data_IF_323141471701
#
_entry.id   IF_323141471701
#
_cell.length_a   1.000
_cell.length_b   1.000
_cell.length_c   1.000
_cell.angle_alpha   90.00
_cell.angle_beta   90.00
_cell.angle_gamma   90.00
#
_symmetry.space_group_name_H-M   'P 1'
#
loop_
_entity.id
_entity.type
_entity.pdbx_description
1 polymer ?
#
# COMPACT_ATOMS: atom_id res chain seq x y z
N UNK A 1 -9.75 46.92 -49.67
CA UNK A 1 -8.13 47.66 -49.35
C UNK A 1 -7.49 47.02 -48.32
N UNK A 2 -6.49 46.35 -48.65
CA UNK A 2 -5.12 46.19 -48.53
C UNK A 2 -5.12 46.17 -46.97
N UNK A 3 -4.03 45.26 -46.66
CA UNK A 3 -3.13 44.59 -47.22
C UNK A 3 -2.84 43.19 -46.26
N UNK A 4 -2.57 41.72 -47.13
CA UNK A 4 -1.96 40.81 -46.47
C UNK A 4 -0.46 40.87 -45.89
N UNK A 5 -0.26 39.95 -44.80
CA UNK A 5 1.33 39.25 -44.71
C UNK A 5 1.17 37.73 -44.24
N UNK A 6 1.49 37.31 -44.57
CA UNK A 6 1.62 35.69 -44.35
C UNK A 6 3.04 35.98 -43.84
N UNK A 7 3.28 34.56 -42.66
CA UNK A 7 4.90 34.23 -42.58
C UNK A 7 4.81 32.77 -42.78
N UNK A 8 5.72 32.03 -43.33
CA UNK A 8 5.87 30.65 -43.62
C UNK A 8 7.32 29.98 -43.14
N UNK A 9 7.44 29.14 -42.44
CA UNK A 9 8.87 28.33 -42.43
C UNK A 9 9.10 28.29 -40.77
N UNK A 10 9.55 27.01 -40.30
CA UNK A 10 10.20 25.91 -41.19
C UNK A 10 10.32 24.97 -40.24
N UNK A 11 9.63 23.62 -40.43
CA UNK A 11 10.22 22.41 -39.58
C UNK A 11 11.76 22.16 -39.44
N UNK A 12 12.26 21.65 -38.32
CA UNK A 12 13.47 21.01 -37.96
C UNK A 12 13.25 19.53 -38.08
N UNK A 13 14.24 19.16 -38.99
CA UNK A 13 14.46 17.53 -38.90
C UNK A 13 15.46 17.66 -37.51
N UNK A 14 15.30 16.84 -36.94
CA UNK A 14 15.49 16.25 -35.64
C UNK A 14 16.60 14.33 -36.51
N UNK A 15 17.55 14.67 -36.55
CA UNK A 15 18.78 13.16 -37.16
C UNK A 15 18.56 11.89 -36.01
N UNK A 16 18.26 10.97 -36.34
CA UNK A 16 18.76 9.61 -36.07
C UNK A 16 20.21 9.43 -35.84
N UNK A 17 21.19 9.20 -35.11
CA UNK A 17 22.17 8.44 -35.11
C UNK A 17 22.85 7.24 -34.51
N UNK A 18 22.49 6.04 -35.21
CA UNK A 18 22.98 5.08 -34.75
C UNK A 18 24.20 4.62 -34.44
N UNK A 19 24.97 4.52 -33.23
CA UNK A 19 26.26 4.05 -33.18
C UNK A 19 26.07 3.07 -32.76
N UNK A 20 27.00 1.61 -33.52
CA UNK A 20 27.38 0.63 -33.52
C UNK A 20 28.66 0.34 -33.24
N UNK A 21 28.95 -0.50 -32.03
CA UNK A 21 30.50 -0.42 -31.82
C UNK A 21 30.51 -2.35 -31.78
N UNK A 22 30.97 -2.55 -33.32
CA UNK A 22 31.82 -4.16 -32.50
C UNK A 22 33.23 -3.68 -32.85
N UNK A 23 34.16 -4.25 -32.06
CA UNK A 23 34.34 -5.86 -31.87
C UNK A 23 35.71 -5.99 -32.00
N UNK A 24 36.45 -7.01 -30.82
CA UNK A 24 37.86 -7.62 -31.09
C UNK A 24 38.09 -8.60 -30.41
N UNK A 25 38.03 -9.65 -31.64
CA UNK A 25 38.35 -10.99 -31.41
C UNK A 25 39.87 -10.95 -31.31
N UNK A 26 41.00 -11.48 -29.92
CA UNK A 26 42.43 -11.91 -30.09
C UNK A 26 42.39 -12.96 -30.60
N UNK A 27 42.75 -13.50 -31.47
CA UNK A 27 43.38 -15.33 -31.79
C UNK A 27 44.70 -15.11 -31.08
N UNK A 28 44.94 -16.21 -30.42
CA UNK A 28 46.20 -16.34 -29.42
C UNK A 28 46.36 -17.83 -30.36
N UNK A 29 47.06 -18.19 -30.97
CA UNK A 29 47.37 -20.04 -31.30
C UNK A 29 48.81 -20.13 -30.75
N UNK A 30 49.14 -20.72 -30.14
CA UNK A 30 50.59 -21.17 -29.28
C UNK A 30 50.28 -22.49 -28.70
N UNK A 31 50.63 -23.49 -29.93
CA UNK A 31 51.27 -25.21 -29.29
C UNK A 31 52.54 -25.17 -28.79
N UNK A 32 52.76 -25.81 -27.68
CA UNK A 32 54.11 -26.31 -27.30
C UNK A 32 54.47 -27.12 -25.63
N UNK A 33 55.01 -28.59 -25.61
CA UNK A 33 54.60 -29.41 -25.21
C UNK A 33 54.38 -30.12 -24.30
N UNK A 34 54.00 -31.20 -23.72
CA UNK A 34 53.96 -31.70 -22.42
C UNK A 34 55.24 -32.52 -22.07
N UNK A 35 55.09 -32.47 -20.45
CA UNK A 35 55.84 -33.27 -19.60
C UNK A 35 55.16 -33.17 -18.40
N UNK A 36 54.92 -34.67 -18.14
CA UNK A 36 54.26 -34.94 -16.99
C UNK A 36 54.78 -34.66 -15.33
N UNK A 37 53.77 -34.76 -14.14
CA UNK A 37 54.20 -35.22 -13.08
C UNK A 37 52.83 -34.85 -12.32
N UNK A 38 53.04 -35.88 -11.38
CA UNK A 38 52.10 -36.65 -10.27
C UNK A 38 52.36 -36.07 -9.35
N UNK A 39 51.22 -35.03 -8.39
CA UNK A 39 51.57 -34.86 -7.20
C UNK A 39 49.77 -34.27 -6.94
N UNK A 40 49.70 -35.19 -5.97
CA UNK A 40 48.08 -35.08 -5.08
C UNK A 40 48.36 -33.74 -4.28
N UNK A 41 47.58 -32.95 -4.42
CA UNK A 41 47.65 -31.66 -3.22
C UNK A 41 46.20 -30.93 -3.51
N UNK A 42 45.46 -31.18 -2.34
CA UNK A 42 43.87 -30.77 -2.45
C UNK A 42 43.25 -29.54 -2.87
N UNK A 43 42.06 -28.98 -3.24
CA UNK A 43 41.36 -27.70 -4.08
C UNK A 43 41.16 -27.21 -2.43
N UNK A 44 42.02 -26.78 -2.57
CA UNK A 44 41.92 -25.20 -1.33
C UNK A 44 40.42 -24.36 -2.18
N UNK A 45 39.74 -24.44 -1.49
CA UNK A 45 38.54 -23.57 -2.46
C UNK A 45 38.83 -22.16 -1.87
N UNK A 46 39.05 -21.33 -3.17
CA UNK A 46 39.34 -20.54 -3.74
C UNK A 46 38.01 -19.86 -3.43
N UNK A 47 37.24 -20.29 -2.31
CA UNK A 47 35.60 -19.37 -2.24
C UNK A 47 35.52 -17.83 -3.26
N UNK A 48 34.72 -18.46 -4.24
CA UNK A 48 33.92 -17.50 -4.81
C UNK A 48 33.47 -16.22 -4.23
N UNK A 49 33.90 -15.32 -4.01
CA UNK A 49 33.18 -14.05 -3.41
C UNK A 49 31.78 -14.08 -4.34
N UNK A 50 30.96 -14.87 -4.92
CA UNK A 50 29.57 -14.54 -5.42
C UNK A 50 29.38 -13.62 -4.24
N UNK A 51 29.05 -12.21 -4.49
CA UNK A 51 27.99 -11.34 -4.18
C UNK A 51 26.62 -11.43 -3.65
N UNK A 52 26.82 -12.65 -3.07
CA UNK A 52 25.36 -12.98 -1.98
C UNK A 52 24.79 -11.95 -1.30
N UNK A 53 23.92 -11.25 -1.82
CA UNK A 53 23.50 -10.15 -1.55
C UNK A 53 23.55 -10.04 0.02
N UNK A 54 24.17 -9.41 0.65
CA UNK A 54 24.45 -9.42 2.89
C UNK A 54 22.61 -9.60 2.76
N UNK A 55 22.42 -10.48 3.38
CA UNK A 55 21.34 -10.97 3.95
C UNK A 55 21.51 -11.03 5.49
N UNK A 56 20.42 -10.68 6.07
CA UNK A 56 20.10 -10.31 7.50
C UNK A 56 20.66 -12.03 7.96
N UNK A 57 21.31 -12.03 9.33
CA UNK A 57 22.27 -13.46 9.71
C UNK A 57 20.86 -13.67 10.12
N UNK A 58 20.78 -15.22 10.74
CA UNK A 58 20.16 -16.04 10.91
C UNK A 58 19.43 -15.40 12.34
N UNK A 59 20.26 -15.21 12.84
CA UNK A 59 19.73 -14.91 14.67
C UNK A 59 19.72 -13.31 14.76
N UNK A 60 19.20 -12.79 15.81
CA UNK A 60 19.56 -11.18 15.95
C UNK A 60 21.39 -10.73 16.21
N UNK A 61 21.63 -10.19 15.49
CA UNK A 61 23.12 -9.71 16.13
C UNK A 61 23.09 -9.15 16.86
N UNK A 62 24.53 -9.08 17.82
CA UNK A 62 24.49 -8.07 18.62
C UNK A 62 24.73 -6.60 18.62
N UNK A 63 24.29 -5.88 19.40
CA UNK A 63 24.78 -4.23 19.46
C UNK A 63 26.49 -3.87 19.06
N UNK A 64 26.41 -2.79 17.96
CA UNK A 64 27.89 -2.80 17.56
C UNK A 64 28.96 -3.55 17.01
N UNK A 65 28.04 -4.89 17.11
CA UNK A 65 28.64 -5.84 15.77
C UNK A 65 28.88 -5.68 14.44
N UNK A 66 29.76 -5.87 13.56
CA UNK A 66 29.88 -5.59 12.18
C UNK A 66 29.07 -6.15 11.45
N UNK A 67 28.47 -4.93 10.48
CA UNK A 67 27.69 -5.73 9.29
C UNK A 67 28.40 -4.81 8.32
N UNK A 68 28.24 -5.99 6.99
CA UNK A 68 28.47 -5.81 5.31
C UNK A 68 27.58 -4.93 5.00
N UNK A 69 26.45 -4.70 4.87
CA UNK A 69 25.68 -3.42 4.22
C UNK A 69 25.18 -2.57 4.98
N UNK A 70 25.13 -1.29 4.94
CA UNK A 70 25.23 0.06 5.56
C UNK A 70 23.63 0.21 4.74
N UNK A 71 22.29 0.34 6.02
CA UNK A 71 20.84 0.90 5.82
C UNK A 71 20.35 -0.68 5.67
N UNK A 72 20.99 -1.45 5.53
CA UNK A 72 20.34 -3.11 5.49
C UNK A 72 19.46 -2.97 7.17
N UNK A 73 18.25 -3.31 7.11
CA UNK A 73 17.61 -3.46 8.31
C UNK A 73 16.62 -4.81 8.13
N UNK A 74 16.59 -5.48 9.49
CA UNK A 74 16.90 -7.01 9.37
C UNK A 74 16.10 -6.94 10.89
N UNK A 75 14.59 -7.91 10.55
CA UNK A 75 13.57 -8.17 11.01
C UNK A 75 13.45 -9.77 12.04
N UNK A 76 13.23 -9.63 13.48
CA UNK A 76 13.13 -10.81 14.13
C UNK A 76 12.37 -11.41 15.28
N UNK A 77 12.04 -12.42 15.21
CA UNK A 77 10.83 -12.78 16.42
C UNK A 77 9.92 -13.49 15.62
N UNK A 78 9.05 -13.98 16.19
CA UNK A 78 7.82 -15.24 15.59
C UNK A 78 6.54 -14.89 16.48
N UNK A 79 6.51 -13.39 17.25
CA UNK A 79 5.08 -12.86 17.49
C UNK A 79 4.52 -11.93 15.92
N UNK A 80 3.15 -12.29 16.46
CA UNK A 80 2.65 -11.98 15.31
C UNK A 80 2.71 -10.04 14.85
N UNK A 81 2.78 -9.21 16.07
CA UNK A 81 3.03 -8.13 15.71
C UNK A 81 4.25 -7.62 15.45
N UNK A 82 4.19 -7.15 14.51
CA UNK A 82 5.98 -6.66 14.03
C UNK A 82 6.36 -5.38 14.59
N UNK A 83 5.23 -4.59 15.40
CA UNK A 83 5.96 -3.92 16.52
C UNK A 83 7.11 -4.50 17.43
N UNK A 84 6.36 -6.07 17.17
CA UNK A 84 6.86 -6.63 18.71
C UNK A 84 8.20 -7.27 18.39
N UNK A 85 8.45 -7.24 16.99
CA UNK A 85 10.03 -7.63 16.67
C UNK A 85 11.29 -6.91 16.64
N UNK A 86 12.18 -7.80 17.44
CA UNK A 86 13.45 -6.93 17.52
C UNK A 86 14.20 -6.73 16.01
N UNK A 87 14.29 -5.37 15.73
CA UNK A 87 14.84 -4.75 14.56
C UNK A 87 16.70 -4.49 14.60
N UNK A 88 17.01 -4.78 13.68
CA UNK A 88 18.76 -4.71 14.04
C UNK A 88 18.88 -3.99 12.46
N UNK A 89 19.26 -2.65 12.61
CA UNK A 89 19.71 -2.03 11.46
C UNK A 89 21.36 -1.92 11.39
N UNK A 90 22.00 -1.85 9.99
CA UNK A 90 23.05 -1.82 10.19
C UNK A 90 23.70 -0.25 9.90
N UNK A 91 23.93 0.67 10.67
CA UNK A 91 24.36 1.99 10.26
C UNK A 91 25.23 2.07 9.89
N UNK A 92 25.45 3.73 9.55
CA UNK A 92 26.71 4.04 8.80
C UNK A 92 27.94 4.22 9.10
N UNK A 93 28.31 3.58 10.45
CA UNK A 93 29.63 3.17 10.60
C UNK A 93 29.53 1.36 10.63
N UNK A 94 28.66 0.85 9.52
CA UNK A 94 28.94 -0.50 9.49
C UNK A 94 28.47 -1.13 10.80
N UNK A 95 27.99 -1.17 11.76
CA UNK A 95 28.03 -1.65 12.93
C UNK A 95 26.09 -1.90 13.11
N UNK A 96 26.00 -2.88 13.61
CA UNK A 96 24.81 -3.10 14.12
C UNK A 96 23.62 -2.26 15.63
N UNK A 97 22.46 -1.43 14.91
CA UNK A 97 21.83 -0.94 15.97
C UNK A 97 20.83 -1.87 15.87
N UNK A 98 20.56 -2.24 17.32
CA UNK A 98 19.81 -3.41 17.55
C UNK A 98 18.44 -2.81 18.46
N UNK A 99 17.04 -2.43 18.13
CA UNK A 99 15.87 -2.85 19.19
C UNK A 99 15.23 -3.97 19.15
N UNK A 100 15.26 -4.28 20.53
CA UNK A 100 14.43 -5.58 20.71
C UNK A 100 12.94 -4.67 22.32
N UNK A 101 11.91 -4.47 21.47
CA UNK A 101 10.84 -3.64 21.91
C UNK A 101 10.40 -4.73 23.02
N UNK A 102 9.78 -4.29 24.38
CA UNK A 102 9.50 -4.86 25.43
C UNK A 102 7.40 -5.11 24.58
N UNK A 103 6.79 -6.17 24.21
CA UNK A 103 5.59 -6.32 24.62
C UNK A 103 5.21 -7.42 25.48
N UNK A 104 3.89 -6.66 25.39
CA UNK A 104 3.03 -7.76 26.49
C UNK A 104 2.49 -9.05 25.84
N UNK A 105 2.59 -10.15 26.46
CA UNK A 105 2.64 -11.42 25.99
C UNK A 105 1.36 -10.91 25.46
N UNK A 106 0.54 -12.28 24.30
CA UNK A 106 -0.90 -12.05 23.33
C UNK A 106 -1.71 -13.09 24.63
N UNK A 107 -2.92 -12.76 24.83
CA UNK A 107 -3.51 -13.42 25.51
C UNK A 107 -3.97 -15.07 24.80
N UNK A 108 -3.74 -16.12 25.58
CA UNK A 108 -4.29 -17.52 24.88
C UNK A 108 -4.98 -17.76 24.51
N UNK A 109 -5.64 -18.07 23.19
CA UNK A 109 -6.84 -18.26 22.74
C UNK A 109 -6.92 -19.65 21.93
N UNK A 110 -7.85 -20.60 21.71
CA UNK A 110 -7.64 -21.22 21.02
C UNK A 110 -8.22 -20.90 19.89
N UNK A 111 -6.77 -21.00 18.75
CA UNK A 111 -7.70 -20.98 17.55
C UNK A 111 -8.21 -21.71 16.40
N UNK A 112 -9.23 -20.87 15.77
CA UNK A 112 -9.58 -21.76 14.88
C UNK A 112 -9.15 -22.51 13.68
N UNK A 113 -8.84 -23.40 13.47
CA UNK A 113 -8.57 -24.74 12.52
C UNK A 113 -8.01 -23.62 11.26
N UNK A 114 -8.70 -22.87 10.69
CA UNK A 114 -8.68 -21.94 9.41
C UNK A 114 -9.31 -20.58 9.73
N UNK A 115 -8.52 -19.43 8.79
CA UNK A 115 -8.66 -18.21 8.78
C UNK A 115 -10.70 -18.10 8.88
N UNK A 116 -10.73 -18.95 7.43
CA UNK A 116 -12.05 -18.83 7.27
C UNK A 116 -13.20 -19.58 8.12
N UNK A 117 -12.45 -20.47 8.76
CA UNK A 117 -13.43 -20.58 10.01
C UNK A 117 -13.47 -19.85 11.18
N UNK A 118 -12.71 -18.95 11.19
CA UNK A 118 -12.30 -18.05 12.65
C UNK A 118 -13.07 -16.51 11.93
N UNK A 119 -13.32 -16.34 10.77
CA UNK A 119 -13.79 -15.22 10.51
C UNK A 119 -15.40 -14.92 10.70
N UNK A 120 -15.72 -13.90 11.86
CA UNK A 120 -16.63 -13.63 12.10
C UNK A 120 -17.26 -14.55 13.05
N UNK A 121 -16.59 -15.29 13.80
CA UNK A 121 -17.18 -16.40 14.71
C UNK A 121 -16.76 -15.94 16.41
N UNK A 122 -17.72 -15.67 17.44
CA UNK A 122 -17.07 -15.62 18.24
C UNK A 122 -15.91 -15.79 19.15
N UNK A 123 -15.66 -14.80 19.71
CA UNK A 123 -14.02 -15.31 20.51
C UNK A 123 -13.77 -14.58 21.85
N UNK A 124 -12.53 -15.20 22.51
CA UNK A 124 -12.13 -14.64 23.81
C UNK A 124 -11.01 -15.46 23.90
N UNK A 125 -10.09 -14.64 25.03
CA UNK A 125 -10.41 -13.11 25.55
C UNK A 125 -9.87 -12.63 24.04
N UNK A 126 -10.32 -11.17 24.47
CA UNK A 126 -10.30 -10.07 23.37
C UNK A 126 -9.14 -9.52 23.38
N UNK A 127 -8.48 -8.91 22.28
CA UNK A 127 -6.79 -8.99 21.63
C UNK A 127 -6.01 -10.20 21.82
N UNK A 128 -6.61 -11.52 22.01
CA UNK A 128 -6.26 -12.62 21.54
C UNK A 128 -5.81 -12.79 19.66
N UNK A 129 -4.81 -12.99 19.37
CA UNK A 129 -4.56 -13.04 18.20
C UNK A 129 -4.08 -14.46 17.62
N UNK A 130 -4.08 -15.16 16.60
CA UNK A 130 -4.14 -16.22 15.65
C UNK A 130 -3.60 -16.27 14.23
N UNK A 131 -2.21 -16.92 14.16
CA UNK A 131 -1.33 -16.56 12.38
C UNK A 131 -1.67 -17.96 12.12
N UNK A 132 -1.76 -17.87 10.96
CA UNK A 132 -2.22 -18.87 10.18
C UNK A 132 -0.37 -19.55 9.09
N UNK A 133 -1.19 -20.77 8.47
CA UNK A 133 0.34 -20.72 7.43
C UNK A 133 0.35 -20.07 6.32
N UNK A 134 0.18 -18.74 5.94
CA UNK A 134 -0.25 -17.92 4.98
C UNK A 134 0.51 -16.71 5.60
N UNK A 135 1.04 -16.80 6.91
CA UNK A 135 1.61 -15.74 7.37
C UNK A 135 0.13 -14.24 8.18
N UNK A 136 -0.93 -14.87 7.56
CA UNK A 136 -1.94 -14.11 7.54
C UNK A 136 -2.47 -13.96 9.26
N UNK A 137 -2.63 -12.82 9.93
CA UNK A 137 -3.61 -13.26 11.02
C UNK A 137 -5.09 -12.60 11.47
N UNK A 138 -5.81 -13.24 12.53
CA UNK A 138 -6.98 -13.31 13.14
C UNK A 138 -6.76 -12.68 14.39
N UNK A 139 -7.64 -10.89 14.64
CA UNK A 139 -7.80 -10.59 15.92
C UNK A 139 -8.99 -10.74 16.35
N UNK A 140 -9.24 -11.74 17.87
CA UNK A 140 -10.28 -11.27 18.50
C UNK A 140 -10.85 -9.82 18.99
N UNK A 141 -11.60 -9.21 18.18
CA UNK A 141 -11.97 -7.77 18.78
C UNK A 141 -13.32 -7.67 18.88
N UNK A 142 -13.86 -7.03 19.54
CA UNK A 142 -15.13 -5.84 19.06
C UNK A 142 -14.83 -4.91 17.77
N UNK A 143 -14.19 -4.36 17.61
CA UNK A 143 -13.79 -4.14 16.26
C UNK A 143 -13.28 -4.41 15.05
N UNK A 144 -14.00 -4.89 14.42
CA UNK A 144 -13.48 -6.07 13.39
C UNK A 144 -13.25 -5.18 12.09
N UNK A 145 -14.16 -3.77 11.94
CA UNK A 145 -13.75 -3.15 11.41
C UNK A 145 -13.26 -1.45 11.49
N UNK A 146 -11.79 -1.13 11.98
CA UNK A 146 -11.44 -0.42 12.97
C UNK A 146 -11.08 1.03 12.06
N UNK A 147 -11.48 1.44 10.85
CA UNK A 147 -11.71 2.30 10.11
C UNK A 147 -12.88 2.31 9.09
N UNK A 148 -12.93 3.93 8.97
CA UNK A 148 -12.48 5.25 9.70
C UNK A 148 -13.59 5.36 11.06
N UNK A 149 -14.02 4.36 11.17
CA UNK A 149 -14.60 4.18 13.14
C UNK A 149 -14.74 2.99 13.13
N UNK A 150 -14.16 2.24 14.62
CA UNK A 150 -14.64 1.18 14.60
C UNK A 150 -16.36 1.30 15.19
N UNK A 151 -17.36 0.55 14.99
CA UNK A 151 -18.48 0.46 15.24
C UNK A 151 -18.46 -0.95 16.38
N UNK A 152 -18.49 -0.84 17.36
CA UNK A 152 -18.37 -1.91 18.58
C UNK A 152 -19.09 -2.82 18.67
N UNK A 153 -19.08 -4.13 18.35
CA UNK A 153 -20.10 -5.54 18.95
C UNK A 153 -20.45 -5.46 20.29
N UNK A 154 -21.35 -5.81 19.93
CA UNK A 154 -21.27 -6.32 21.64
C UNK A 154 -20.77 -7.70 22.21
N UNK A 155 -20.52 -8.48 21.26
CA UNK A 155 -19.40 -9.40 21.59
C UNK A 155 -18.12 -9.29 20.67
N UNK A 156 -16.82 -9.64 20.94
CA UNK A 156 -16.11 -9.87 20.29
C UNK A 156 -15.82 -11.19 19.41
N UNK A 157 -15.72 -10.66 18.02
CA UNK A 157 -15.33 -11.93 17.11
C UNK A 157 -14.23 -11.56 16.45
N UNK A 158 -13.98 -12.77 16.03
CA UNK A 158 -12.23 -12.73 15.07
C UNK A 158 -12.36 -12.20 13.53
N UNK A 159 -11.68 -10.97 13.53
CA UNK A 159 -12.02 -10.10 12.45
C UNK A 159 -10.19 -10.76 11.69
N UNK A 160 -10.14 -11.60 10.65
CA UNK A 160 -9.51 -12.09 9.82
C UNK A 160 -8.36 -10.80 8.93
N UNK A 161 -7.48 -10.94 8.67
CA UNK A 161 -6.73 -10.00 7.61
C UNK A 161 -6.89 -10.56 5.80
N UNK A 162 -7.32 -9.74 4.94
CA UNK A 162 -7.02 -10.02 3.68
C UNK A 162 -5.98 -10.51 3.15
N UNK A 163 -5.71 -11.45 2.19
CA UNK A 163 -3.94 -11.59 1.56
C UNK A 163 -4.04 -9.99 0.92
N UNK A 164 -2.35 -9.86 0.50
CA UNK A 164 -1.97 -8.97 -0.81
C UNK A 164 -3.22 -8.77 -1.55
N UNK A 165 -3.98 -8.13 -2.08
CA UNK A 165 -4.68 -7.59 -3.74
C UNK A 165 -4.03 -8.21 -4.74
N UNK A 166 -1.93 -7.39 -4.72
CA UNK A 166 -2.27 -7.94 -5.69
C UNK A 166 -1.03 -9.32 -5.74
N UNK A 167 -1.19 -10.35 -6.35
CA UNK A 167 -0.88 -11.68 -6.66
C UNK A 167 0.25 -11.71 -6.85
N UNK A 168 1.50 -10.65 -7.68
CA UNK A 168 2.40 -10.93 -7.60
C UNK A 168 3.12 -10.57 -5.87
N UNK A 169 2.94 -10.29 -4.88
CA UNK A 169 3.12 -9.97 -3.55
C UNK A 169 2.83 -10.96 -3.11
N UNK A 170 3.81 -11.25 -1.49
CA UNK A 170 3.06 -12.47 -0.41
C UNK A 170 2.11 -12.25 0.26
N UNK A 171 0.87 -13.28 0.20
CA UNK A 171 0.02 -12.72 1.33
C UNK A 171 0.14 -11.96 2.48
N UNK A 172 0.99 -12.52 3.47
CA UNK A 172 1.26 -11.25 4.70
C UNK A 172 2.37 -11.08 4.35
N UNK A 173 2.98 -9.63 5.22
CA UNK A 173 3.68 -8.50 5.32
C UNK A 173 5.10 -9.30 5.19
N UNK A 174 6.24 -10.15 4.63
CA UNK A 174 7.36 -10.33 4.27
C UNK A 174 8.34 -9.60 5.91
N UNK A 175 8.94 -10.09 6.71
CA UNK A 175 9.68 -9.89 7.83
C UNK A 175 10.69 -8.90 6.66
N UNK A 176 11.31 -7.74 7.57
CA UNK A 176 12.82 -7.27 6.77
C UNK A 176 13.69 -7.94 6.84
N UNK A 177 13.97 -7.74 5.59
CA UNK A 177 15.59 -8.06 5.02
C UNK A 177 15.09 -10.03 4.80
N UNK A 178 14.54 -9.99 4.45
CA UNK A 178 13.91 -11.54 3.88
C UNK A 178 14.10 -11.28 2.34
N UNK A 179 14.77 -12.30 1.90
CA UNK A 179 14.79 -12.68 -0.05
C UNK A 179 13.65 -12.19 -0.54
N UNK A 180 13.95 -11.24 -1.98
CA UNK A 180 12.88 -11.03 -2.47
C UNK A 180 13.36 -10.95 -4.16
N UNK A 181 12.31 -11.87 -4.62
CA UNK A 181 13.00 -11.81 -6.18
C UNK A 181 13.03 -11.02 -7.27
N UNK A 182 12.08 -9.92 -7.41
CA UNK A 182 11.94 -8.94 -8.26
C UNK A 182 12.30 -7.14 -7.50
N UNK A 183 13.68 -7.06 -8.29
CA UNK A 183 14.03 -5.63 -7.42
C UNK A 183 13.55 -4.93 -8.11
N UNK A 184 13.04 -3.59 -7.32
CA UNK A 184 12.12 -2.80 -7.46
C UNK A 184 10.57 -2.93 -7.03
N UNK A 185 10.59 -4.01 -6.98
CA UNK A 185 9.01 -4.56 -6.70
C UNK A 185 8.49 -3.29 -5.40
N UNK A 186 6.93 -3.34 -5.42
CA UNK A 186 6.92 -2.39 -4.06
C UNK A 186 5.52 -3.62 -3.72
N UNK A 187 5.59 -3.64 -2.74
CA UNK A 187 4.42 -4.16 -1.86
C UNK A 187 3.83 -3.59 -0.97
N UNK A 188 2.15 -3.09 -0.85
CA UNK A 188 1.63 -2.37 0.02
C UNK A 188 0.84 -3.11 1.18
N UNK A 189 1.26 -3.09 2.25
CA UNK A 189 0.46 -4.23 3.52
C UNK A 189 -0.33 -3.53 4.32
N UNK A 190 -1.06 -2.43 4.26
CA UNK A 190 -1.17 -1.11 5.38
C UNK A 190 -1.39 0.22 4.49
N UNK A 191 -1.78 1.04 5.46
CA UNK A 191 -1.93 2.42 4.69
C UNK A 191 -0.90 3.17 5.62
N UNK A 192 0.15 2.44 6.70
CA UNK A 192 0.88 2.58 7.46
C UNK A 192 2.41 2.56 6.71
N UNK A 193 3.03 3.70 6.77
CA UNK A 193 4.69 3.72 6.24
C UNK A 193 5.26 2.36 6.32
N UNK A 194 5.12 2.03 7.65
CA UNK A 194 5.98 0.75 7.86
C UNK A 194 5.47 -0.52 7.18
N UNK A 195 4.37 -0.75 6.26
CA UNK A 195 3.86 -1.32 5.66
C UNK A 195 4.20 -1.66 4.35
N UNK A 196 4.70 -0.82 4.06
CA UNK A 196 5.10 -0.45 2.44
C UNK A 196 6.75 -1.28 2.34
N UNK A 197 6.67 -1.82 1.01
CA UNK A 197 7.72 -2.88 0.87
C UNK A 197 8.88 -2.93 -0.30
N UNK A 198 9.38 -2.35 -0.14
CA UNK A 198 10.46 -2.19 -1.73
C UNK A 198 11.35 -3.39 -1.55
N UNK A 199 11.65 -4.03 -2.76
CA UNK A 199 12.20 -5.23 -2.86
C UNK A 199 14.13 -4.25 -3.15
N UNK A 200 14.49 -4.45 -2.44
CA UNK A 200 15.99 -3.43 -2.89
C UNK A 200 17.23 -4.44 -2.73
N UNK A 201 17.97 -4.64 -3.39
CA UNK A 201 19.30 -5.53 -3.60
C UNK A 201 18.88 -6.50 -3.17
N UNK A 202 17.63 -7.79 -3.81
CA UNK A 202 17.26 -8.66 -3.58
C UNK A 202 16.79 -9.26 -1.70
N UNK A 203 16.72 -7.97 -0.84
CA UNK A 203 15.70 -8.39 0.17
C UNK A 203 14.87 -7.40 0.47
N UNK A 204 13.79 -7.42 1.06
CA UNK A 204 12.49 -6.74 1.67
C UNK A 204 12.96 -5.41 2.22
N UNK A 205 13.00 -4.18 2.06
CA UNK A 205 12.97 -3.30 2.93
C UNK A 205 11.89 -2.14 3.42
N UNK A 206 12.33 -1.18 3.62
CA UNK A 206 10.77 -0.01 4.37
C UNK A 206 11.22 0.92 2.68
N UNK A 207 10.26 0.92 2.03
CA UNK A 207 10.27 1.87 0.88
C UNK A 207 10.75 3.59 1.58
N UNK A 208 11.66 3.74 1.45
CA UNK A 208 12.01 5.09 1.36
C UNK A 208 11.36 6.60 0.93
N UNK A 209 10.49 6.39 -0.13
CA UNK A 209 9.73 6.91 -0.46
C UNK A 209 9.00 7.96 -0.16
N UNK A 210 8.85 8.86 -0.24
CA UNK A 210 7.79 9.87 0.81
C UNK A 210 6.26 9.63 0.72
N UNK A 211 6.27 8.80 0.22
CA UNK A 211 4.70 8.35 -0.61
C UNK A 211 4.42 7.16 0.01
N UNK A 212 3.13 6.28 0.37
CA UNK A 212 2.06 6.73 1.10
C UNK A 212 1.83 6.24 2.07
N UNK A 213 1.99 6.69 3.28
CA UNK A 213 1.58 6.97 4.49
C UNK A 213 0.03 7.48 4.42
N UNK A 214 -0.48 7.59 5.40
CA UNK A 214 -2.13 7.75 5.92
C UNK A 214 -1.94 9.22 4.87
N UNK A 215 -2.59 9.79 4.72
CA UNK A 215 -2.95 11.03 4.04
C UNK A 215 -2.61 12.20 4.41
N UNK A 216 -1.91 12.66 4.43
CA UNK A 216 -1.42 14.42 5.38
C UNK A 216 -2.40 15.10 4.66
N UNK A 217 -3.34 15.82 5.75
CA UNK A 217 -3.99 16.74 5.43
C UNK A 217 -3.95 17.95 5.84
N UNK A 218 -2.31 18.52 6.17
CA UNK A 218 -1.86 19.30 6.57
C UNK A 218 -1.34 20.53 5.06
N UNK A 219 -1.35 21.94 5.67
CA UNK A 219 -1.23 22.97 4.46
C UNK A 219 0.69 22.60 4.43
N UNK A 220 1.16 22.71 5.23
CA UNK A 220 3.00 22.53 5.18
C UNK A 220 3.41 21.42 4.28
N UNK A 221 2.30 20.07 4.08
CA UNK A 221 2.67 18.91 3.46
C UNK A 221 1.98 19.00 1.87
N UNK A 222 1.49 20.40 1.61
CA UNK A 222 0.82 20.15 -0.03
C UNK A 222 1.40 21.37 -0.29
N UNK A 223 1.64 21.16 -1.79
CA UNK A 223 1.87 22.42 -2.61
C UNK A 223 0.71 22.65 -3.62
N UNK A 224 0.29 23.65 -4.21
CA UNK A 224 -0.31 24.43 -5.20
C UNK A 224 -1.77 23.81 -4.77
N UNK A 225 -2.04 24.22 -3.75
CA UNK A 225 -3.57 24.10 -2.88
C UNK A 225 -4.16 25.34 -3.69
N UNK A 226 -5.12 24.83 -4.49
CA UNK A 226 -6.62 25.87 -4.69
C UNK A 226 -7.62 24.83 -4.41
N UNK A 227 -8.75 26.18 -3.85
CA UNK A 227 -10.11 25.80 -3.47
C UNK A 227 -10.97 25.22 -4.47
N UNK A 228 -12.23 24.27 -4.47
CA UNK A 228 -12.76 24.15 -5.59
C UNK A 228 -13.98 25.33 -5.42
N UNK A 229 -14.17 25.91 -6.79
CA UNK A 229 -15.18 27.07 -7.02
C UNK A 229 -16.27 26.19 -6.90
N UNK A 230 -17.81 26.87 -6.82
CA UNK A 230 -18.67 26.56 -6.97
C UNK A 230 -19.64 25.94 -8.21
N UNK A 231 -19.08 25.74 -9.28
CA UNK A 231 -19.33 25.33 -10.33
C UNK A 231 -18.20 23.57 -10.27
N UNK A 232 -17.26 23.37 -9.86
CA UNK A 232 -16.54 22.24 -9.59
C UNK A 232 -17.01 21.61 -8.64
N UNK A 233 -17.53 21.97 -7.19
CA UNK A 233 -18.03 21.52 -6.12
C UNK A 233 -19.22 20.90 -6.43
N UNK A 234 -20.65 21.56 -7.60
CA UNK A 234 -22.14 20.93 -8.03
C UNK A 234 -21.00 19.69 -8.85
N UNK A 235 -20.53 19.86 -9.81
CA UNK A 235 -20.33 19.19 -10.48
C UNK A 235 -19.54 17.55 -9.90
N UNK A 236 -18.92 17.51 -8.87
CA UNK A 236 -18.24 15.98 -8.09
C UNK A 236 -19.86 15.85 -7.46
N UNK A 237 -20.43 17.32 -7.09
CA UNK A 237 -22.02 16.50 -6.32
C UNK A 237 -22.73 15.68 -7.11
N UNK A 238 -22.44 16.20 -8.47
CA UNK A 238 -23.68 15.34 -9.47
C UNK A 238 -23.15 13.63 -9.51
N UNK A 239 -21.43 13.83 -9.72
CA UNK A 239 -21.10 12.54 -9.83
C UNK A 239 -21.43 11.72 -8.92
N UNK A 240 -21.31 11.83 -7.62
CA UNK A 240 -21.29 11.26 -6.37
C UNK A 240 -22.98 10.77 -6.77
N UNK A 241 -23.92 11.86 -6.87
CA UNK A 241 -25.29 11.47 -6.54
C UNK A 241 -25.66 10.21 -7.73
N UNK A 242 -24.88 10.33 -8.94
CA UNK A 242 -24.78 9.22 -10.03
C UNK A 242 -24.07 7.71 -9.59
N UNK A 243 -23.24 7.49 -8.38
CA UNK A 243 -22.71 6.35 -8.42
C UNK A 243 -23.66 5.26 -8.10
N UNK A 244 -23.45 3.94 -8.56
CA UNK A 244 -24.66 3.03 -8.17
C UNK A 244 -24.19 1.92 -7.06
N UNK A 245 -24.78 2.30 -6.18
CA UNK A 245 -24.57 1.14 -5.01
C UNK A 245 -25.10 -0.43 -5.72
N UNK A 246 -24.42 -0.87 -5.08
CA UNK A 246 -24.40 -2.40 -5.45
C UNK A 246 -23.90 -3.57 -3.70
N UNK A 247 -24.63 -4.31 -3.28
CA UNK A 247 -24.49 -5.21 -2.91
C UNK A 247 -23.46 -6.32 -3.33
N UNK A 248 -22.36 -6.92 -2.62
CA UNK A 248 -21.44 -7.72 -3.38
C UNK A 248 -21.28 -8.67 -2.58
N UNK A 249 -20.49 -10.23 -2.76
CA UNK A 249 -19.50 -10.62 -1.77
C UNK A 249 -18.23 -10.77 -2.53
N UNK A 250 -17.19 -10.90 -1.86
CA UNK A 250 -16.26 -11.12 -2.64
C UNK A 250 -15.64 -12.76 -2.75
N UNK A 251 -15.13 -12.20 -4.08
CA UNK A 251 -14.44 -14.11 -4.85
C UNK A 251 -13.48 -14.65 -4.05
N UNK A 252 -12.79 -14.06 -3.16
CA UNK A 252 -11.98 -14.73 -1.77
C UNK A 252 -13.10 -15.61 -1.06
N UNK A 253 -13.07 -16.84 -1.13
CA UNK A 253 -14.00 -17.81 0.22
C UNK A 253 -13.71 -17.57 1.49
N UNK A 254 -12.80 -17.19 1.54
CA UNK A 254 -13.37 -16.50 3.12
C UNK A 254 -14.03 -15.26 3.60
N UNK A 255 -13.33 -14.66 2.79
CA UNK A 255 -14.53 -13.11 2.68
C UNK A 255 -16.09 -13.41 2.25
N UNK A 256 -16.16 -14.75 1.41
CA UNK A 256 -17.77 -14.93 1.09
C UNK A 256 -18.54 -15.17 2.38
N UNK A 257 -19.94 -15.18 1.90
CA UNK A 257 -21.09 -15.59 2.86
C UNK A 257 -21.56 -14.05 3.58
N UNK A 258 -20.98 -13.00 3.88
CA UNK A 258 -21.42 -11.76 4.35
C UNK A 258 -21.63 -10.81 3.24
N UNK A 259 -22.99 -10.83 2.38
CA UNK A 259 -23.44 -9.93 1.72
C UNK A 259 -23.05 -7.94 1.99
N UNK A 260 -21.71 -7.41 1.15
CA UNK A 260 -21.36 -6.20 2.00
C UNK A 260 -22.10 -5.14 0.67
N UNK A 261 -22.18 -3.81 1.53
CA UNK A 261 -22.97 -2.60 0.53
C UNK A 261 -21.43 -2.07 0.10
N UNK A 262 -21.45 -1.46 -0.94
CA UNK A 262 -20.55 -0.44 -1.53
C UNK A 262 -20.92 -0.13 -3.08
N UNK A 263 -19.74 -0.25 -3.78
CA UNK A 263 -19.95 0.26 -5.30
C UNK A 263 -19.11 -0.30 -6.43
N UNK A 264 -18.75 -0.99 -7.41
CA UNK A 264 -17.87 -1.36 -8.06
C UNK A 264 -16.89 0.03 -8.79
N UNK A 265 -15.98 -0.22 -8.94
CA UNK A 265 -15.17 0.50 -9.62
C UNK A 265 -15.07 0.82 -10.90
N UNK A 266 -15.37 -0.33 -11.65
CA UNK A 266 -15.20 -0.41 -13.11
C UNK A 266 -16.39 -0.09 -13.77
N UNK A 267 -17.60 -0.12 -12.92
CA UNK A 267 -19.37 0.77 -13.14
C UNK A 267 -18.93 2.38 -13.38
N UNK A 268 -18.07 2.88 -12.38
CA UNK A 268 -17.65 4.31 -12.17
C UNK A 268 -16.43 4.89 -12.85
N UNK A 269 -16.17 5.34 -13.75
CA UNK A 269 -14.49 6.29 -14.04
C UNK A 269 -14.80 7.42 -12.71
N UNK A 270 -14.94 7.38 -11.98
CA UNK A 270 -14.78 8.38 -10.66
C UNK A 270 -13.29 8.72 -10.74
N UNK A 271 -13.39 10.20 -11.68
CA UNK A 271 -12.17 10.65 -11.79
C UNK A 271 -11.08 11.04 -11.00
N UNK A 272 -11.46 10.90 -9.37
CA UNK A 272 -11.37 11.17 -8.00
C UNK A 272 -11.38 10.25 -7.03
N UNK A 273 -12.03 9.25 -7.16
CA UNK A 273 -12.17 8.52 -6.28
C UNK A 273 -11.66 6.47 -6.62
N UNK A 274 -10.94 6.62 -7.42
CA UNK A 274 -10.79 5.40 -8.05
C UNK A 274 -8.48 5.59 -8.17
N UNK A 275 -7.99 4.68 -7.40
CA UNK A 275 -6.58 4.14 -7.88
C UNK A 275 -6.69 3.46 -9.05
N UNK A 276 -6.90 3.60 -9.99
CA UNK A 276 -6.61 2.87 -11.18
C UNK A 276 -5.66 2.00 -11.66
N UNK A 277 -4.18 2.20 -11.36
CA UNK A 277 -3.47 1.18 -11.01
C UNK A 277 -3.47 0.33 -9.99
N UNK A 278 -3.97 0.46 -9.23
CA UNK A 278 -4.10 -0.39 -7.85
C UNK A 278 -5.46 -1.05 -7.26
N UNK A 279 -6.76 -1.03 -8.75
CA UNK A 279 -7.84 -1.58 -8.22
C UNK A 279 -8.69 -1.42 -7.49
N UNK A 280 -8.02 -0.27 -6.43
CA UNK A 280 -8.58 0.09 -5.23
C UNK A 280 -9.36 1.64 -5.05
N UNK A 281 -10.04 2.09 -4.61
CA UNK A 281 -10.69 3.38 -3.69
C UNK A 281 -9.83 4.15 -3.24
N UNK A 282 -9.71 5.32 -3.41
CA UNK A 282 -8.85 6.36 -2.85
C UNK A 282 -9.74 6.57 -2.07
N UNK A 283 -9.85 5.95 -0.15
CA UNK A 283 -10.46 6.41 0.91
C UNK A 283 -10.91 8.15 0.74
N UNK A 284 -9.70 8.57 0.77
CA UNK A 284 -9.32 10.06 1.59
C UNK A 284 -10.36 11.01 0.26
N UNK A 285 -9.95 10.67 -0.97
CA UNK A 285 -10.56 10.95 -2.22
C UNK A 285 -12.23 10.69 -1.97
N UNK A 286 -12.20 9.88 -1.90
CA UNK A 286 -14.09 9.71 -1.74
C UNK A 286 -14.37 10.28 -0.75
N UNK A 287 -13.95 10.15 0.45
CA UNK A 287 -14.35 10.97 1.77
C UNK A 287 -14.97 12.93 1.62
N UNK A 288 -13.20 13.08 0.68
CA UNK A 288 -13.36 14.44 0.44
C UNK A 288 -14.75 15.06 -0.37
N UNK A 289 -14.94 13.91 -1.84
CA UNK A 289 -15.86 14.42 -2.48
C UNK A 289 -17.28 13.87 -2.01
N UNK A 290 -17.63 13.16 -0.95
CA UNK A 290 -18.60 13.31 0.25
C UNK A 290 -18.82 14.47 0.70
N UNK A 291 -18.31 14.72 1.30
CA UNK A 291 -17.95 16.55 2.08
C UNK A 291 -18.15 17.17 0.91
N UNK A 292 -17.80 17.38 -0.08
CA UNK A 292 -18.81 18.33 -1.12
C UNK A 292 -20.00 18.30 -1.57
N UNK A 293 -20.54 17.10 -1.77
CA UNK A 293 -21.83 16.76 -2.12
C UNK A 293 -22.72 17.11 -1.09
N UNK A 294 -22.29 16.39 -0.15
CA UNK A 294 -22.74 16.81 1.53
C UNK A 294 -23.31 18.46 1.53
N UNK A 295 -22.12 19.63 1.02
CA UNK A 295 -22.44 20.56 1.25
C UNK A 295 -23.18 21.49 0.51
N UNK A 296 -23.42 20.77 -1.01
CA UNK A 296 -24.00 20.88 -1.91
C UNK A 296 -25.79 20.80 -1.39
N UNK A 297 -25.52 19.98 -1.03
CA UNK A 297 -27.10 19.42 -0.59
C UNK A 297 -27.82 19.96 0.84
N UNK A 298 -26.68 20.38 1.15
CA UNK A 298 -27.16 21.39 2.15
C UNK A 298 -27.54 22.82 1.98
N UNK A 299 -27.15 23.59 0.75
CA UNK A 299 -27.29 24.59 -0.20
C UNK A 299 -28.73 24.58 -0.61
N UNK A 300 -29.07 23.39 -1.09
CA UNK A 300 -30.28 23.03 -1.71
C UNK A 300 -31.49 22.53 -0.47
N UNK A 301 -31.09 22.36 0.50
CA UNK A 301 -31.96 22.02 1.58
C UNK A 301 -32.40 23.29 1.75
N UNK A 302 -31.35 24.31 2.23
CA UNK A 302 -31.70 25.62 2.63
C UNK A 302 -32.72 26.60 1.67
N UNK A 303 -32.31 26.46 0.67
CA UNK A 303 -32.87 27.09 -0.60
C UNK A 303 -34.41 26.62 -0.50
N UNK A 304 -34.61 25.24 -0.48
CA UNK A 304 -36.11 24.49 -0.87
C UNK A 304 -37.00 24.67 0.64
N UNK A 305 -36.26 24.98 2.55
CA UNK A 305 -37.05 25.31 2.83
C UNK A 305 -37.24 26.88 3.13
N UNK A 306 -36.66 28.11 2.41
CA UNK A 306 -37.05 29.44 2.47
C UNK A 306 -38.53 29.46 1.20
N UNK A 307 -37.72 28.73 0.36
CA UNK A 307 -39.12 28.81 -0.85
C UNK A 307 -40.90 28.06 -0.02
N UNK A 308 -40.44 26.96 0.84
CA UNK A 308 -41.59 26.66 1.41
C UNK A 308 -42.31 27.77 2.15
N UNK A 309 -41.32 28.45 3.19
CA UNK A 309 -41.66 29.69 4.17
C UNK A 309 -42.29 30.41 3.40
N UNK A 310 -41.56 30.68 2.34
CA UNK A 310 -42.36 31.93 1.51
C UNK A 310 -44.03 31.66 1.20
N UNK A 311 -44.10 30.04 0.09
CA UNK A 311 -45.20 29.72 -0.01
C UNK A 311 -46.06 29.82 0.60
N UNK A 312 -46.03 28.66 2.41
CA UNK A 312 -46.98 29.47 3.39
C UNK A 312 -47.46 30.69 4.12
N UNK A 313 -46.55 31.33 3.96
CA UNK A 313 -46.66 33.00 3.93
C UNK A 313 -47.79 33.38 3.02
N UNK A 314 -47.43 33.06 2.06
CA UNK A 314 -48.27 33.64 1.10
C UNK A 314 -49.49 33.05 1.22
N UNK A 315 -49.70 31.77 1.00
CA UNK A 315 -50.91 30.79 1.24
C UNK A 315 -51.85 31.83 2.86
N UNK A 316 -51.26 31.65 3.59
CA UNK A 316 -51.97 32.50 4.77
C UNK A 316 -52.51 33.77 4.58
N UNK A 317 -52.10 34.64 3.95
CA UNK A 317 -52.27 35.89 3.25
C UNK A 317 -53.17 35.74 2.12
N UNK A 318 -53.38 34.79 1.79
CA UNK A 318 -54.83 34.59 0.70
C UNK A 318 -56.33 33.80 1.31
N UNK A 319 -55.46 33.23 2.23
CA UNK A 319 -56.70 32.85 3.10
C UNK A 319 -57.67 33.78 4.24
N UNK A 320 -56.75 34.71 4.52
CA UNK A 320 -57.63 35.62 5.19
C UNK A 320 -58.34 37.01 4.54
N UNK A 321 -58.22 36.79 3.07
CA UNK A 321 -58.95 37.11 2.15
C UNK A 321 -60.25 36.84 1.51
N UNK A 322 -60.66 35.26 2.31
CA UNK A 322 -61.95 34.71 1.92
C UNK A 322 -63.18 35.08 2.73
#
# INVERSE_FOLDING_TARGET
MRTFLRRIGVPMLATVSLVACGGTTSTGTGTGPSDGGTGSDAPTALGDASSTAASCPPTPPSANESCARKGLVCEFGDDPRASCHTLATCGDTGKWEVTSPKCQALPIAKCPASRQAAQGQSCTPESALCVYEDGLQCNCTTCPNPYPICQPLPAAQWACQAPNADPACAPARPKLGTPCAKAGQLCSYGCERENNLLCVQGVWSRDPSPTIGCPASTRRAKKDIRYLSPSEAQALAAEVQNIRLATYEYTDPALSGSRKLGFILEDHATTFAGDAEKNQVDLYAYASTLVAAIQEQAKELDALKREVAHLRASQARSGVRK
#
